data_IF_827498577491
#
_entry.id   IF_827498577491
#
_cell.length_a   1.000
_cell.length_b   1.000
_cell.length_c   1.000
_cell.angle_alpha   90.00
_cell.angle_beta   90.00
_cell.angle_gamma   90.00
#
_symmetry.space_group_name_H-M   'P 1'
#
loop_
_entity.id
_entity.type
_entity.pdbx_description
1 polymer ?
#
# COMPACT_ATOMS: atom_id res chain seq x y z
N UNK A 1 8.74 13.41 14.04
CA UNK A 1 9.49 12.33 14.89
C UNK A 1 8.47 11.03 14.36
N UNK A 2 8.82 10.33 13.47
CA UNK A 2 7.89 9.03 13.15
C UNK A 2 7.28 8.15 14.27
N UNK A 3 5.58 8.45 14.19
CA UNK A 3 5.58 7.42 15.28
C UNK A 3 5.53 6.34 14.93
N UNK A 4 5.69 5.59 14.36
CA UNK A 4 5.86 4.12 13.91
C UNK A 4 6.96 3.46 14.57
N UNK A 5 7.99 4.23 15.05
CA UNK A 5 9.05 3.52 16.27
C UNK A 5 8.56 3.87 17.45
N UNK A 6 7.29 4.31 17.90
CA UNK A 6 7.39 4.29 19.65
C UNK A 6 7.34 3.18 19.91
N UNK A 7 7.86 3.01 20.80
CA UNK A 7 7.70 1.55 21.72
C UNK A 7 8.67 0.43 21.22
N UNK A 8 9.35 0.73 19.80
CA UNK A 8 10.38 -0.08 19.32
C UNK A 8 12.03 0.48 20.02
N UNK A 9 12.47 -0.99 21.20
CA UNK A 9 13.56 -0.71 22.50
C UNK A 9 14.61 -1.02 21.30
N UNK A 10 14.39 -2.40 20.64
CA UNK A 10 15.58 -2.84 19.87
C UNK A 10 15.52 -2.97 18.63
N UNK A 11 16.09 -3.62 17.48
CA UNK A 11 15.73 -3.58 16.01
C UNK A 11 15.37 -5.37 16.37
N UNK A 12 15.47 -5.97 16.96
CA UNK A 12 15.24 -7.58 17.01
C UNK A 12 13.36 -7.42 17.44
N UNK A 13 12.99 -6.32 17.99
CA UNK A 13 11.12 -5.85 18.30
C UNK A 13 10.06 -5.51 16.79
N UNK A 14 11.65 -5.16 15.68
CA UNK A 14 10.30 -4.84 14.33
C UNK A 14 9.96 -5.57 13.69
N UNK A 15 8.92 -5.38 13.25
CA UNK A 15 7.88 -6.51 12.97
C UNK A 15 8.12 -6.17 11.57
N UNK A 16 8.00 -6.92 10.55
CA UNK A 16 7.24 -6.64 8.86
C UNK A 16 6.01 -5.89 8.79
N UNK A 17 5.38 -6.20 9.81
CA UNK A 17 4.14 -5.36 9.62
C UNK A 17 4.08 -3.92 10.26
N UNK A 18 5.29 -3.73 11.23
CA UNK A 18 5.55 -2.43 12.12
C UNK A 18 5.71 -1.80 10.52
N UNK A 19 6.88 -2.23 9.91
CA UNK A 19 7.25 -1.74 8.57
C UNK A 19 6.59 -1.38 7.38
N UNK A 20 5.46 -2.52 7.23
CA UNK A 20 4.65 -1.76 6.03
C UNK A 20 3.36 -1.01 6.71
N UNK A 21 2.99 -1.18 7.64
CA UNK A 21 2.20 -0.06 8.59
C UNK A 21 2.75 1.46 8.26
N UNK A 22 1.57 2.12 6.97
CA UNK A 22 2.20 3.26 6.69
C UNK A 22 2.53 4.32 5.70
N UNK A 23 3.65 3.00 5.09
CA UNK A 23 4.68 2.67 4.17
C UNK A 23 4.29 2.46 3.05
N UNK A 24 3.64 1.31 2.80
CA UNK A 24 3.22 0.43 1.74
C UNK A 24 1.15 -0.03 1.62
N UNK A 25 0.94 0.15 0.61
CA UNK A 25 -0.33 -0.26 -0.07
C UNK A 25 -0.04 -1.57 -0.35
N UNK A 26 -0.55 -2.74 0.15
CA UNK A 26 -0.29 -3.99 -0.05
C UNK A 26 -1.25 -5.28 0.03
N UNK A 27 -1.59 -6.02 -0.13
CA UNK A 27 -2.67 -6.96 0.39
C UNK A 27 -3.62 -7.48 -0.59
N UNK A 28 -4.83 -7.74 -0.91
CA UNK A 28 -6.02 -7.87 -1.45
C UNK A 28 -6.55 -6.36 -1.89
N UNK A 29 -7.15 -6.84 -3.40
CA UNK A 29 -7.67 -5.40 -3.91
C UNK A 29 -9.03 -4.87 -2.97
N UNK A 30 -9.35 -5.19 -2.02
CA UNK A 30 -10.45 -4.47 -0.82
C UNK A 30 -9.83 -3.98 0.23
N UNK A 31 -8.64 -4.58 0.46
CA UNK A 31 -7.61 -3.82 1.99
C UNK A 31 -6.96 -2.81 1.15
N UNK A 32 -6.72 -3.16 -0.05
CA UNK A 32 -5.89 -1.96 -1.04
C UNK A 32 -6.59 -0.12 -1.35
N UNK A 33 -8.04 -0.86 -1.30
CA UNK A 33 -9.34 0.18 -1.67
C UNK A 33 -9.35 1.27 0.07
N UNK A 34 -9.50 0.23 1.03
CA UNK A 34 -9.34 0.99 2.56
C UNK A 34 -8.59 1.70 2.76
N UNK A 35 -7.26 1.22 2.70
CA UNK A 35 -5.51 1.81 2.85
C UNK A 35 -5.88 3.21 2.05
N UNK A 36 -6.06 3.23 0.86
CA UNK A 36 -6.20 4.42 -0.12
C UNK A 36 -7.36 5.47 0.43
N UNK A 37 -8.54 5.11 0.68
CA UNK A 37 -9.85 5.41 1.09
C UNK A 37 -9.30 6.02 2.64
N UNK A 38 -8.37 5.43 3.21
CA UNK A 38 -7.66 6.19 4.46
C UNK A 38 -6.86 7.51 4.51
N UNK A 39 -5.74 7.10 3.21
CA UNK A 39 -4.59 8.05 3.15
C UNK A 39 -5.11 8.85 1.68
N UNK A 40 -6.33 9.06 1.26
CA UNK A 40 -6.23 9.99 0.40
C UNK A 40 -6.80 11.26 0.39
N UNK A 41 -7.58 11.63 1.52
CA UNK A 41 -8.32 12.41 2.36
C UNK A 41 -7.20 13.13 3.27
N UNK A 42 -6.57 12.24 4.02
CA UNK A 42 -5.64 12.48 4.89
C UNK A 42 -4.70 13.61 4.79
N UNK A 43 -4.33 13.05 3.68
CA UNK A 43 -3.29 13.80 2.56
C UNK A 43 -3.81 15.01 1.87
N UNK A 44 -4.65 15.27 1.42
CA UNK A 44 -5.76 15.79 0.68
C UNK A 44 -5.37 15.78 -0.79
N UNK A 45 -5.15 14.82 -1.43
CA UNK A 45 -4.44 14.33 -2.63
C UNK A 45 -5.34 13.57 -3.39
N UNK A 46 -5.21 13.95 -4.91
CA UNK A 46 -6.47 13.00 -5.49
C UNK A 46 -5.35 12.57 -6.39
N UNK A 47 -4.10 12.56 -6.82
CA UNK A 47 -3.07 11.75 -7.41
C UNK A 47 -2.32 10.88 -6.46
N UNK A 48 -2.06 9.57 -6.63
CA UNK A 48 -1.58 8.79 -6.21
C UNK A 48 -0.20 8.44 -7.56
N UNK A 49 0.53 7.84 -7.11
CA UNK A 49 2.26 7.05 -8.08
C UNK A 49 2.15 5.84 -7.60
N UNK A 50 1.68 4.84 -7.86
CA UNK A 50 2.17 3.47 -7.46
C UNK A 50 3.13 2.99 -7.99
N UNK A 51 4.26 2.44 -7.23
CA UNK A 51 5.44 2.18 -7.60
C UNK A 51 5.43 0.60 -7.40
N UNK A 52 5.13 -0.51 -8.42
CA UNK A 52 4.97 -1.64 -8.17
C UNK A 52 6.50 -2.09 -7.89
N UNK A 53 7.50 -2.82 -6.91
CA UNK A 53 8.51 -3.22 -6.84
C UNK A 53 8.84 -4.23 -7.87
N UNK A 54 10.34 -4.28 -8.46
CA UNK A 54 10.50 -5.19 -9.57
C UNK A 54 10.50 -6.79 -8.85
N UNK A 55 9.51 -8.05 -9.17
CA UNK A 55 9.90 -8.79 -8.35
C UNK A 55 10.83 -9.48 -9.38
N UNK A 56 12.00 -9.69 -8.85
CA UNK A 56 13.14 -10.43 -9.74
C UNK A 56 13.17 -11.37 -10.72
N UNK A 57 11.83 -11.97 -10.29
CA UNK A 57 11.95 -13.39 -11.00
C UNK A 57 10.40 -13.31 -11.57
N UNK A 58 9.85 -12.39 -11.50
CA UNK A 58 8.31 -12.25 -11.64
C UNK A 58 7.93 -10.94 -12.90
N UNK A 59 8.28 -11.17 -14.09
CA UNK A 59 7.46 -10.18 -14.70
C UNK A 59 6.10 -9.91 -14.58
N UNK A 60 5.47 -11.77 -14.75
CA UNK A 60 4.29 -11.96 -15.26
C UNK A 60 3.62 -11.30 -13.49
N UNK A 61 3.62 -11.42 -12.44
CA UNK A 61 3.35 -11.25 -11.22
C UNK A 61 3.25 -9.47 -11.46
N UNK A 62 3.98 -8.57 -11.60
CA UNK A 62 3.84 -7.39 -11.35
C UNK A 62 2.52 -6.87 -12.25
N UNK A 63 2.61 -7.51 -13.60
CA UNK A 63 1.88 -7.33 -14.33
C UNK A 63 0.61 -7.74 -14.36
N UNK A 64 0.11 -8.79 -13.50
CA UNK A 64 -0.94 -9.31 -12.80
C UNK A 64 -1.54 -8.09 -11.52
N UNK A 65 -0.78 -7.33 -10.71
CA UNK A 65 -1.28 -7.02 -9.83
C UNK A 65 -1.65 -5.41 -10.61
N UNK A 66 -0.84 -4.99 -11.47
CA UNK A 66 -1.13 -3.91 -12.63
C UNK A 66 -2.58 -3.76 -12.73
N UNK A 67 -2.66 -4.98 -13.31
CA UNK A 67 -4.22 -5.41 -13.99
C UNK A 67 -5.31 -5.72 -13.04
N UNK A 68 -4.90 -6.57 -11.71
CA UNK A 68 -6.25 -5.93 -10.78
C UNK A 68 -6.33 -4.40 -10.09
N UNK A 69 -5.02 -3.85 -9.92
CA UNK A 69 -5.31 -2.47 -9.72
C UNK A 69 -6.08 -1.67 -10.26
N UNK A 70 -5.97 -2.08 -11.92
CA UNK A 70 -6.49 -1.28 -12.57
C UNK A 70 -8.02 -1.79 -12.84
N UNK A 71 -7.98 -2.78 -12.47
CA UNK A 71 -9.76 -3.71 -12.69
C UNK A 71 -10.56 -3.47 -11.57
N UNK A 72 -9.98 -3.53 -10.28
CA UNK A 72 -10.80 -3.86 -8.64
C UNK A 72 -10.67 -2.33 -8.17
N UNK A 73 -9.04 -1.79 -8.05
CA UNK A 73 -8.99 -1.18 -6.88
C UNK A 73 -9.47 0.47 -7.53
N UNK A 74 -8.94 1.07 -8.71
CA UNK A 74 -9.28 2.07 -9.39
C UNK A 74 -10.59 2.69 -9.34
N UNK A 75 -11.65 1.68 -10.05
CA UNK A 75 -12.98 1.81 -9.99
C UNK A 75 -13.77 1.88 -8.58
N UNK A 76 -13.04 1.03 -7.27
CA UNK A 76 -14.05 1.24 -6.56
C UNK A 76 -13.54 3.00 -5.67
N UNK A 77 -12.41 3.56 -6.10
CA UNK A 77 -11.98 4.71 -5.23
C UNK A 77 -12.87 5.91 -6.24
N UNK A 78 -13.73 5.40 -7.59
CA UNK A 78 -14.22 6.40 -8.18
C UNK A 78 -15.81 6.65 -7.77
N UNK A 79 -16.23 5.89 -7.34
CA UNK A 79 -17.23 5.81 -6.93
C UNK A 79 -18.07 5.86 -5.95
N UNK A 80 -17.05 6.18 -4.70
CA UNK A 80 -17.18 6.62 -3.44
C UNK A 80 -17.30 8.60 -3.45
#
# INVERSE_FOLDING_TARGET
MDTWARGITAAVDITLEDVLRDRVIAGSPDECVDQLREWIPALGTNYVQLIIPPHRDSRGANLAAIDLIGKEVIPALVVA
#
